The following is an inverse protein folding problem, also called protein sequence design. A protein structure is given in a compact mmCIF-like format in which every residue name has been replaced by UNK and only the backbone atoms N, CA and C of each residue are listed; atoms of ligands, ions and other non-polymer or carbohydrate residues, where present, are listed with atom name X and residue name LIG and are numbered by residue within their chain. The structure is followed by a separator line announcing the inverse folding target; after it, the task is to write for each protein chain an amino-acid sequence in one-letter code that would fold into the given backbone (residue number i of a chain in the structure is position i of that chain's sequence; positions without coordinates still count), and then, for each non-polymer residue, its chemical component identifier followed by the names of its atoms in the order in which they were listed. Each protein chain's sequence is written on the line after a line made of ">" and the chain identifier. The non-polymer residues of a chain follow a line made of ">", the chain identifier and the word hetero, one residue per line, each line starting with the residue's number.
data_IF_014874495356
#
_entry.id   IF_014874495356
#
_cell.length_a   1.000
_cell.length_b   1.000
_cell.length_c   1.000
_cell.angle_alpha   90.00
_cell.angle_beta   90.00
_cell.angle_gamma   90.00
#
_symmetry.space_group_name_H-M   'P 1'
#
loop_
_entity.id
_entity.type
_entity.pdbx_description
1 polymer ?
#
# COMPACT_ATOMS: atom_id res chain seq x y z
N UNK A 1 95.67 -70.20 -35.57
CA UNK A 1 96.31 -68.74 -35.30
C UNK A 1 94.60 -68.09 -35.48
N UNK A 2 93.92 -67.41 -34.58
CA UNK A 2 93.34 -66.16 -35.19
C UNK A 2 92.74 -66.33 -36.74
N UNK A 3 91.11 -66.52 -36.30
CA UNK A 3 89.86 -65.87 -35.46
C UNK A 3 90.21 -64.08 -35.96
N UNK A 4 89.50 -63.36 -37.17
CA UNK A 4 88.15 -63.15 -37.13
C UNK A 4 87.48 -62.49 -38.29
N UNK A 5 86.48 -63.00 -38.73
CA UNK A 5 85.81 -62.19 -40.27
C UNK A 5 85.20 -60.97 -39.46
N UNK A 6 84.40 -60.36 -40.46
CA UNK A 6 84.39 -58.84 -40.74
C UNK A 6 83.13 -58.30 -39.65
N UNK A 7 83.75 -56.72 -39.41
CA UNK A 7 82.56 -55.54 -39.22
C UNK A 7 81.72 -55.38 -39.01
N UNK A 8 80.96 -55.40 -37.94
CA UNK A 8 79.38 -54.66 -37.71
C UNK A 8 79.43 -53.20 -38.50
N UNK A 9 78.30 -52.72 -38.66
CA UNK A 9 78.03 -51.17 -39.08
C UNK A 9 78.32 -50.23 -39.92
N UNK A 10 79.59 -50.45 -40.25
CA UNK A 10 80.40 -49.38 -40.68
C UNK A 10 81.57 -49.98 -42.13
N UNK A 11 80.76 -50.70 -42.60
CA UNK A 11 80.80 -50.93 -44.09
C UNK A 11 82.76 -51.95 -44.39
N UNK A 12 82.95 -52.68 -43.55
CA UNK A 12 84.32 -53.50 -44.61
C UNK A 12 83.65 -54.95 -44.60
N UNK A 13 83.99 -55.54 -45.97
CA UNK A 13 83.69 -56.72 -46.73
C UNK A 13 84.03 -58.61 -45.79
N UNK A 14 83.70 -59.24 -45.34
CA UNK A 14 84.19 -60.71 -44.76
C UNK A 14 85.06 -61.33 -46.00
N UNK A 15 86.19 -61.78 -45.79
CA UNK A 15 86.60 -62.61 -47.09
C UNK A 15 86.80 -64.04 -45.71
N UNK A 16 86.17 -64.87 -46.49
CA UNK A 16 86.18 -66.28 -46.03
C UNK A 16 86.85 -67.59 -46.61
N UNK A 17 87.98 -67.88 -46.29
CA UNK A 17 88.81 -68.63 -46.59
C UNK A 17 88.37 -70.04 -46.77
N UNK A 18 87.36 -70.49 -46.12
CA UNK A 18 86.90 -71.65 -46.04
C UNK A 18 84.68 -71.68 -46.47
N UNK A 19 84.47 -72.39 -47.19
CA UNK A 19 82.99 -72.94 -47.78
C UNK A 19 82.42 -72.85 -46.77
N UNK A 20 82.77 -73.57 -45.57
CA UNK A 20 82.42 -73.83 -44.18
C UNK A 20 81.95 -72.58 -43.09
N UNK A 21 83.25 -72.00 -43.13
CA UNK A 21 83.30 -70.45 -42.43
C UNK A 21 82.56 -69.98 -43.02
N UNK A 22 82.34 -69.28 -44.46
CA UNK A 22 81.14 -68.36 -45.10
C UNK A 22 79.54 -68.93 -44.57
N UNK A 23 79.99 -70.60 -44.62
CA UNK A 23 78.25 -71.10 -44.49
C UNK A 23 77.56 -70.85 -42.91
N UNK A 24 78.84 -70.85 -42.04
CA UNK A 24 78.18 -70.38 -40.86
C UNK A 24 78.10 -69.68 -40.49
N UNK A 25 78.99 -68.35 -41.22
CA UNK A 25 78.89 -67.39 -40.81
C UNK A 25 77.38 -66.33 -41.33
N UNK A 26 76.64 -66.87 -42.98
CA UNK A 26 75.75 -66.85 -42.96
C UNK A 26 74.77 -67.40 -42.08
N UNK A 27 74.80 -69.14 -41.73
CA UNK A 27 73.63 -69.55 -40.75
C UNK A 27 73.89 -68.34 -39.61
N UNK A 28 74.59 -67.96 -38.84
CA UNK A 28 74.52 -67.30 -37.66
C UNK A 28 73.78 -65.66 -38.04
N UNK A 29 74.37 -64.77 -39.42
CA UNK A 29 73.76 -63.65 -39.70
C UNK A 29 72.19 -64.00 -40.03
N UNK A 30 71.64 -65.09 -40.66
CA UNK A 30 70.58 -65.51 -41.19
C UNK A 30 69.34 -66.15 -39.42
N UNK A 31 70.14 -66.58 -38.75
CA UNK A 31 69.41 -66.85 -37.69
C UNK A 31 69.12 -65.57 -36.20
N UNK A 32 70.27 -64.85 -36.85
CA UNK A 32 70.56 -63.58 -35.41
C UNK A 32 69.33 -62.65 -35.44
N UNK A 33 68.79 -62.62 -34.79
CA UNK A 33 66.94 -61.75 -34.95
C UNK A 33 67.13 -60.14 -34.31
N UNK A 34 66.00 -59.56 -35.44
CA UNK A 34 65.94 -58.33 -35.03
C UNK A 34 65.13 -58.52 -33.72
N UNK A 35 65.90 -57.30 -32.78
CA UNK A 35 64.88 -57.32 -32.00
C UNK A 35 64.24 -56.04 -31.51
N UNK A 36 62.96 -55.83 -31.28
CA UNK A 36 62.27 -54.41 -30.96
C UNK A 36 61.64 -54.55 -29.24
N UNK A 37 61.81 -53.22 -29.16
CA UNK A 37 61.39 -52.59 -28.21
C UNK A 37 60.33 -51.70 -28.48
N UNK A 38 59.31 -51.75 -27.47
CA UNK A 38 58.67 -50.29 -27.23
C UNK A 38 58.96 -49.60 -25.97
N UNK A 39 57.96 -48.55 -25.78
CA UNK A 39 57.98 -47.96 -24.05
C UNK A 39 58.24 -48.38 -22.94
N UNK A 40 57.59 -49.65 -23.10
CA UNK A 40 57.17 -50.45 -22.12
C UNK A 40 56.85 -52.14 -22.49
N UNK A 41 57.06 -52.86 -21.46
CA UNK A 41 56.59 -54.22 -21.86
C UNK A 41 58.13 -54.65 -22.06
N UNK A 42 58.28 -56.45 -22.41
CA UNK A 42 59.77 -56.96 -22.79
C UNK A 42 59.92 -57.26 -24.09
N UNK A 43 61.26 -56.85 -24.62
CA UNK A 43 61.66 -57.03 -25.67
C UNK A 43 61.48 -58.01 -26.94
N UNK A 44 61.03 -58.12 -27.99
CA UNK A 44 60.50 -59.34 -28.54
C UNK A 44 61.69 -59.72 -29.64
N UNK A 45 61.81 -60.82 -30.32
CA UNK A 45 62.92 -60.89 -31.30
C UNK A 45 62.19 -61.96 -32.61
N UNK A 46 62.82 -61.17 -33.96
CA UNK A 46 61.97 -61.91 -34.90
C UNK A 46 63.55 -62.51 -36.03
N UNK A 47 63.36 -63.37 -36.38
CA UNK A 47 64.61 -63.72 -37.60
C UNK A 47 64.12 -62.98 -39.11
N UNK A 48 65.12 -63.43 -39.71
CA UNK A 48 65.11 -62.67 -41.24
C UNK A 48 63.59 -63.92 -41.55
N UNK A 49 63.14 -62.83 -42.53
CA UNK A 49 61.98 -63.54 -43.37
C UNK A 49 60.83 -63.90 -42.57
N UNK A 50 60.29 -63.30 -41.11
CA UNK A 50 59.55 -63.08 -40.43
C UNK A 50 58.61 -62.08 -40.57
N UNK A 51 57.37 -62.17 -40.74
CA UNK A 51 56.23 -60.89 -40.25
C UNK A 51 56.27 -60.73 -38.69
N UNK A 52 56.73 -59.29 -38.79
CA UNK A 52 56.06 -58.01 -37.44
C UNK A 52 54.61 -57.90 -37.88
N UNK A 53 53.59 -57.93 -37.08
CA UNK A 53 52.75 -57.31 -36.92
C UNK A 53 52.65 -56.12 -36.36
N UNK A 54 53.13 -54.98 -36.74
CA UNK A 54 52.15 -53.72 -36.07
C UNK A 54 51.00 -53.38 -35.67
N UNK A 55 50.51 -53.15 -34.57
CA UNK A 55 49.37 -52.93 -33.91
C UNK A 55 49.20 -51.70 -33.43
N UNK A 56 48.21 -50.62 -33.74
CA UNK A 56 48.30 -49.87 -32.91
C UNK A 56 47.65 -49.87 -31.68
N UNK A 57 48.54 -50.45 -30.65
CA UNK A 57 47.85 -51.26 -29.17
C UNK A 57 47.98 -49.97 -28.21
N UNK A 58 46.72 -50.90 -27.34
CA UNK A 58 46.90 -50.46 -26.16
C UNK A 58 46.02 -51.85 -25.33
N UNK A 59 46.00 -51.87 -24.35
CA UNK A 59 45.42 -53.02 -23.25
C UNK A 59 44.52 -53.40 -22.33
N UNK A 60 43.68 -52.02 -22.88
CA UNK A 60 42.25 -51.77 -22.29
C UNK A 60 41.17 -52.13 -23.23
N UNK A 61 39.69 -51.76 -22.97
CA UNK A 61 38.59 -51.82 -23.90
C UNK A 61 39.22 -50.74 -25.32
N UNK A 62 39.81 -51.08 -26.35
CA UNK A 62 40.24 -50.37 -27.07
C UNK A 62 38.78 -50.29 -28.00
N UNK A 63 39.48 -48.97 -28.96
CA UNK A 63 38.70 -48.51 -30.20
C UNK A 63 39.53 -49.33 -31.36
N UNK A 64 38.66 -50.47 -32.04
CA UNK A 64 39.50 -50.81 -33.12
C UNK A 64 39.38 -50.01 -34.45
N UNK A 65 40.75 -49.87 -35.16
CA UNK A 65 40.99 -48.91 -36.36
C UNK A 65 41.16 -47.65 -35.87
N UNK A 66 41.68 -46.70 -34.80
CA UNK A 66 42.27 -45.46 -34.93
C UNK A 66 43.78 -45.29 -35.31
N UNK A 67 44.15 -46.11 -35.29
CA UNK A 67 46.01 -46.47 -35.71
C UNK A 67 45.88 -46.94 -37.11
N UNK A 68 46.13 -46.33 -38.53
CA UNK A 68 46.56 -47.40 -39.01
C UNK A 68 48.06 -47.25 -39.87
N UNK A 69 48.32 -48.48 -40.12
CA UNK A 69 50.21 -48.41 -40.58
C UNK A 69 49.88 -48.88 -41.89
N UNK A 70 50.58 -48.10 -42.52
CA UNK A 70 50.33 -48.15 -44.29
C UNK A 70 51.84 -48.15 -44.88
N UNK A 71 51.99 -49.36 -45.29
CA UNK A 71 53.49 -49.83 -45.68
C UNK A 71 53.62 -49.19 -47.26
N UNK A 72 54.90 -48.52 -47.54
CA UNK A 72 55.01 -47.59 -49.04
C UNK A 72 55.55 -48.79 -49.87
N UNK A 73 55.93 -50.43 -49.61
CA UNK A 73 56.57 -50.83 -50.48
C UNK A 73 58.05 -50.81 -50.66
N UNK A 74 58.85 -49.83 -49.98
CA UNK A 74 59.87 -49.79 -50.14
C UNK A 74 60.80 -49.90 -48.80
N UNK A 75 61.09 -48.82 -48.08
CA UNK A 75 61.63 -48.41 -46.52
C UNK A 75 60.65 -48.01 -45.23
N UNK A 76 59.30 -47.47 -45.90
CA UNK A 76 58.58 -46.87 -44.60
C UNK A 76 57.70 -47.40 -44.50
N UNK A 77 57.07 -46.98 -43.37
CA UNK A 77 55.71 -47.50 -42.61
C UNK A 77 55.38 -46.39 -42.04
N UNK A 78 53.97 -46.20 -42.44
CA UNK A 78 53.55 -45.07 -42.56
C UNK A 78 52.58 -45.17 -41.71
N UNK A 79 52.78 -44.37 -40.07
CA UNK A 79 51.67 -44.68 -38.98
C UNK A 79 51.06 -43.36 -39.36
N UNK A 80 49.50 -43.39 -39.62
CA UNK A 80 48.28 -42.58 -39.56
C UNK A 80 47.01 -42.75 -38.29
N UNK A 81 47.03 -41.73 -38.03
CA UNK A 81 45.33 -41.26 -36.85
C UNK A 81 44.46 -41.61 -38.51
N UNK A 82 43.58 -42.18 -37.87
CA UNK A 82 42.44 -42.17 -38.31
C UNK A 82 41.41 -41.02 -38.05
N UNK A 83 40.72 -40.77 -40.00
CA UNK A 83 40.34 -38.92 -39.87
C UNK A 83 39.11 -39.25 -38.97
N UNK A 84 38.69 -40.28 -38.50
CA UNK A 84 37.15 -40.11 -37.64
C UNK A 84 37.82 -40.69 -36.78
N UNK A 85 38.26 -40.65 -35.46
CA UNK A 85 38.79 -40.98 -34.10
C UNK A 85 37.76 -41.51 -33.77
N UNK A 86 36.96 -42.37 -32.92
CA UNK A 86 35.96 -43.26 -31.96
C UNK A 86 37.05 -43.55 -30.76
N UNK A 87 36.61 -43.03 -29.75
CA UNK A 87 37.11 -43.75 -28.58
C UNK A 87 36.05 -44.24 -27.78
N UNK A 88 35.21 -44.83 -28.18
CA UNK A 88 34.59 -45.72 -27.56
C UNK A 88 33.72 -45.70 -26.32
N UNK A 89 33.16 -46.71 -25.58
CA UNK A 89 31.87 -46.45 -24.75
C UNK A 89 32.48 -45.42 -23.20
N UNK A 90 34.07 -45.90 -23.28
CA UNK A 90 35.30 -45.29 -21.78
C UNK A 90 35.55 -44.22 -22.23
N UNK A 91 35.44 -43.55 -23.60
CA UNK A 91 36.52 -42.90 -24.29
C UNK A 91 36.62 -41.27 -23.86
N UNK A 92 37.72 -40.68 -23.69
CA UNK A 92 37.90 -39.41 -23.61
C UNK A 92 38.98 -38.59 -24.00
N UNK A 93 38.78 -37.24 -24.78
CA UNK A 93 39.91 -36.33 -24.54
C UNK A 93 39.84 -35.52 -23.24
N UNK A 94 41.24 -35.23 -23.43
CA UNK A 94 41.47 -34.19 -22.02
C UNK A 94 42.61 -33.02 -22.28
N UNK A 95 42.04 -32.22 -22.20
CA UNK A 95 42.76 -30.98 -22.75
C UNK A 95 42.77 -30.21 -21.75
N UNK A 96 44.18 -29.71 -20.69
CA UNK A 96 44.23 -29.06 -18.73
C UNK A 96 42.62 -29.40 -18.20
N UNK A 97 41.94 -28.10 -18.26
CA UNK A 97 40.92 -28.72 -17.28
C UNK A 97 39.76 -29.37 -18.09
N UNK A 98 39.68 -29.09 -19.44
CA UNK A 98 38.49 -29.35 -20.29
C UNK A 98 38.91 -30.92 -20.61
N UNK A 99 37.61 -31.71 -20.36
CA UNK A 99 37.54 -33.02 -20.75
C UNK A 99 36.40 -33.08 -21.74
N UNK A 100 36.44 -34.17 -22.71
CA UNK A 100 35.64 -34.27 -23.93
C UNK A 100 34.94 -35.76 -23.33
N UNK A 101 33.90 -36.14 -23.30
CA UNK A 101 33.59 -37.78 -23.38
C UNK A 101 32.36 -38.06 -23.72
N UNK A 102 31.69 -39.36 -23.45
CA UNK A 102 30.25 -39.85 -23.86
C UNK A 102 29.67 -39.41 -23.06
N UNK A 103 29.40 -38.33 -21.72
CA UNK A 103 28.73 -37.69 -21.07
C UNK A 103 28.62 -36.06 -21.53
N UNK A 104 29.33 -35.68 -22.07
CA UNK A 104 29.76 -33.97 -22.98
C UNK A 104 31.09 -33.20 -23.05
N UNK A 105 30.86 -32.18 -22.56
CA UNK A 105 32.09 -31.17 -22.35
C UNK A 105 32.18 -30.61 -21.18
N UNK A 106 33.29 -30.89 -20.26
CA UNK A 106 33.28 -30.36 -18.96
C UNK A 106 34.69 -29.38 -18.68
N UNK A 107 34.47 -28.23 -17.99
CA UNK A 107 35.66 -27.72 -17.88
C UNK A 107 35.56 -27.60 -16.42
N UNK A 108 36.84 -27.85 -15.54
CA UNK A 108 36.99 -27.78 -14.16
C UNK A 108 37.54 -26.33 -13.63
N UNK A 109 36.86 -25.43 -13.04
CA UNK A 109 37.12 -24.15 -12.82
C UNK A 109 38.00 -24.03 -11.47
N UNK A 110 38.45 -25.17 -11.03
CA UNK A 110 38.83 -24.75 -9.64
C UNK A 110 37.82 -24.85 -8.56
N UNK A 111 36.51 -24.47 -8.36
CA UNK A 111 35.16 -25.21 -7.83
C UNK A 111 35.03 -25.96 -7.44
N UNK A 112 34.95 -26.89 -6.33
CA UNK A 112 34.70 -28.09 -6.44
C UNK A 112 33.13 -28.55 -6.45
N UNK A 113 32.82 -29.16 -7.36
CA UNK A 113 31.22 -29.47 -7.62
C UNK A 113 30.28 -28.21 -8.27
N UNK A 114 30.96 -27.55 -9.29
CA UNK A 114 30.68 -26.25 -9.98
C UNK A 114 31.13 -26.03 -11.29
N UNK A 115 31.92 -27.46 -11.88
CA UNK A 115 32.59 -26.93 -13.32
C UNK A 115 31.89 -26.59 -14.06
N UNK A 116 32.00 -25.76 -15.74
CA UNK A 116 31.32 -25.71 -16.72
C UNK A 116 31.35 -26.36 -17.21
N UNK A 117 29.88 -27.49 -17.34
CA UNK A 117 29.26 -28.16 -18.53
C UNK A 117 28.54 -28.01 -19.56
N UNK A 118 28.91 -28.71 -20.88
CA UNK A 118 27.61 -29.13 -21.45
C UNK A 118 26.84 -30.50 -21.69
N UNK A 119 26.35 -30.83 -21.50
CA UNK A 119 25.56 -32.43 -21.71
C UNK A 119 24.78 -32.23 -22.21
N UNK A 120 23.64 -33.57 -22.45
CA UNK A 120 23.07 -33.76 -23.27
C UNK A 120 21.31 -33.42 -22.59
N UNK A 121 21.53 -32.85 -21.21
CA UNK A 121 20.50 -32.53 -20.13
C UNK A 121 20.76 -30.49 -20.42
N UNK A 122 22.12 -30.21 -21.21
CA UNK A 122 22.10 -28.84 -21.48
C UNK A 122 23.13 -28.24 -20.89
N UNK A 123 23.68 -26.99 -20.20
CA UNK A 123 24.32 -26.07 -20.00
C UNK A 123 24.48 -25.76 -18.26
N UNK A 124 25.79 -26.06 -17.82
CA UNK A 124 25.98 -25.43 -16.50
C UNK A 124 26.74 -24.54 -16.62
N UNK A 125 26.34 -23.24 -16.56
CA UNK A 125 27.81 -22.49 -16.35
C UNK A 125 28.86 -21.97 -15.01
N UNK A 126 28.40 -23.41 -14.23
CA UNK A 126 29.28 -23.46 -13.23
C UNK A 126 29.39 -22.12 -11.98
N UNK A 127 28.17 -21.16 -11.80
CA UNK A 127 27.78 -20.30 -11.14
C UNK A 127 28.04 -19.01 -11.77
N UNK A 128 29.05 -18.93 -12.70
CA UNK A 128 30.10 -17.82 -13.60
C UNK A 128 28.93 -17.28 -14.18
N UNK A 129 29.07 -15.66 -14.57
CA UNK A 129 28.12 -14.61 -15.43
C UNK A 129 28.26 -15.20 -16.86
N UNK A 130 27.37 -14.79 -17.59
CA UNK A 130 26.81 -15.31 -18.64
C UNK A 130 26.77 -13.99 -19.79
N UNK A 131 28.12 -13.41 -20.41
CA UNK A 131 28.40 -11.86 -21.06
C UNK A 131 28.04 -12.20 -22.08
N UNK A 132 27.78 -10.96 -22.77
CA UNK A 132 27.41 -10.76 -24.51
C UNK A 132 26.40 -11.75 -24.50
N UNK A 133 25.59 -11.84 -23.88
CA UNK A 133 24.04 -12.20 -24.42
C UNK A 133 22.58 -11.27 -25.31
N UNK A 134 22.82 -11.44 -26.31
CA UNK A 134 21.80 -10.28 -27.26
C UNK A 134 20.52 -10.62 -26.17
N UNK A 135 19.71 -9.21 -27.06
CA UNK A 135 18.73 -9.50 -26.10
C UNK A 135 17.85 -10.28 -27.01
N UNK A 136 16.81 -11.35 -26.18
CA UNK A 136 16.20 -12.00 -26.83
C UNK A 136 14.79 -12.20 -27.59
N UNK A 137 14.44 -12.43 -29.01
CA UNK A 137 13.44 -11.54 -29.49
C UNK A 137 12.00 -13.37 -29.31
N UNK A 138 12.73 -14.10 -29.05
CA UNK A 138 11.32 -15.24 -29.09
C UNK A 138 11.19 -15.73 -27.37
N UNK A 139 10.13 -16.56 -26.82
CA UNK A 139 9.95 -16.74 -25.45
C UNK A 139 11.42 -17.65 -24.76
N UNK A 140 11.81 -18.46 -25.82
CA UNK A 140 12.70 -19.34 -25.34
C UNK A 140 14.07 -18.94 -25.48
N UNK A 141 14.35 -17.34 -26.25
CA UNK A 141 15.67 -17.42 -25.60
C UNK A 141 15.79 -16.64 -23.99
N UNK A 142 17.02 -16.39 -24.24
CA UNK A 142 17.76 -16.00 -22.46
C UNK A 142 17.46 -14.86 -22.83
N UNK A 143 17.07 -14.47 -21.53
CA UNK A 143 16.75 -12.44 -21.40
C UNK A 143 17.96 -12.21 -20.74
N UNK A 144 18.43 -10.85 -21.24
CA UNK A 144 19.63 -10.25 -20.81
C UNK A 144 18.96 -9.40 -20.06
N UNK A 145 20.03 -8.44 -18.90
CA UNK A 145 20.23 -7.74 -17.94
C UNK A 145 19.20 -6.13 -18.58
N UNK A 146 19.88 -6.10 -20.03
CA UNK A 146 18.98 -4.70 -20.41
C UNK A 146 17.66 -4.91 -20.46
N UNK A 147 16.74 -5.53 -20.74
CA UNK A 147 15.47 -5.72 -21.01
C UNK A 147 15.18 -6.06 -19.91
N UNK A 148 15.88 -6.73 -18.64
CA UNK A 148 15.37 -6.35 -16.99
C UNK A 148 15.06 -5.54 -16.76
N UNK A 149 15.88 -4.57 -16.96
CA UNK A 149 15.85 -2.61 -16.79
C UNK A 149 14.29 -2.22 -17.09
N UNK A 150 14.66 -2.70 -19.07
CA UNK A 150 13.55 -1.67 -19.40
C UNK A 150 12.39 -2.24 -18.57
N UNK A 151 12.19 -3.51 -18.25
CA UNK A 151 11.26 -4.13 -17.78
C UNK A 151 10.36 -3.42 -16.40
N UNK A 152 11.49 -3.77 -15.30
CA UNK A 152 11.60 -2.91 -13.96
C UNK A 152 11.08 -1.09 -14.03
N UNK A 153 12.07 -0.50 -15.11
CA UNK A 153 11.60 1.16 -15.03
C UNK A 153 9.86 1.38 -16.21
N UNK A 154 9.86 0.18 -16.87
CA UNK A 154 8.64 -0.03 -17.41
C UNK A 154 6.91 -0.38 -16.72
N UNK A 155 7.25 -0.68 -15.53
CA UNK A 155 6.03 -1.18 -14.32
C UNK A 155 6.92 -0.75 -13.39
N UNK A 156 7.39 0.82 -13.41
CA UNK A 156 7.53 1.45 -12.39
C UNK A 156 6.31 2.23 -11.78
N UNK A 157 5.48 2.18 -10.54
CA UNK A 157 4.39 3.15 -10.42
C UNK A 157 4.62 4.69 -10.85
N UNK A 158 4.27 5.58 -11.51
CA UNK A 158 4.31 6.58 -11.78
C UNK A 158 2.88 7.40 -11.01
N UNK A 159 3.79 8.94 -10.08
CA UNK A 159 2.91 9.38 -9.46
C UNK A 159 2.04 9.10 -8.11
N UNK A 160 2.46 7.64 -7.53
CA UNK A 160 2.31 7.40 -6.42
C UNK A 160 3.61 7.50 -5.69
N UNK A 161 3.49 8.14 -4.51
CA UNK A 161 4.40 8.51 -3.90
C UNK A 161 3.94 8.27 -1.88
N UNK A 162 3.92 7.13 -1.29
CA UNK A 162 3.97 7.14 -0.07
C UNK A 162 5.22 6.94 0.93
N UNK A 163 5.76 8.28 1.88
CA UNK A 163 6.47 8.33 3.06
C UNK A 163 6.84 7.67 4.13
N UNK A 164 7.60 6.82 4.68
CA UNK A 164 7.19 6.27 5.81
C UNK A 164 8.68 6.30 6.92
N UNK A 165 8.90 7.21 6.24
CA UNK A 165 10.39 8.11 7.06
C UNK A 165 11.62 7.16 7.44
N UNK A 166 11.60 6.25 6.50
CA UNK A 166 12.35 5.13 6.76
C UNK A 166 12.56 4.08 7.38
N UNK A 167 11.27 3.90 8.56
CA UNK A 167 10.52 3.14 9.15
C UNK A 167 9.44 1.89 8.53
N UNK A 168 9.87 0.88 8.81
CA UNK A 168 8.65 -0.06 8.14
C UNK A 168 7.75 0.00 9.10
N UNK A 169 6.34 0.26 8.99
CA UNK A 169 4.94 0.21 9.51
C UNK A 169 4.31 -1.03 9.31
N UNK A 170 3.29 -1.28 9.81
CA UNK A 170 1.92 -1.84 9.00
C UNK A 170 1.72 -1.58 7.37
N UNK A 171 0.75 -2.32 6.92
CA UNK A 171 0.66 -2.24 5.43
C UNK A 171 1.53 -2.40 4.57
N UNK A 172 2.70 -2.04 5.11
CA UNK A 172 4.14 -2.28 3.85
C UNK A 172 3.68 -3.28 2.84
N UNK A 173 3.41 -4.52 3.41
CA UNK A 173 3.17 -5.44 2.51
C UNK A 173 1.71 -5.37 1.74
N UNK A 174 1.21 -3.99 1.50
CA UNK A 174 -0.11 -4.26 1.32
C UNK A 174 -1.17 -5.14 1.83
N UNK A 175 -1.07 -5.21 3.05
CA UNK A 175 -2.15 -6.22 4.17
C UNK A 175 -2.91 -5.52 4.89
N UNK A 176 -2.76 -4.09 4.84
CA UNK A 176 -3.87 -3.39 5.58
C UNK A 176 -5.38 -3.46 4.94
N UNK A 177 -5.12 -4.24 3.73
CA UNK A 177 -6.66 -4.32 3.09
C UNK A 177 -7.38 -5.82 3.48
N UNK A 178 -8.30 -6.01 4.78
CA UNK A 178 -8.56 -6.87 4.83
C UNK A 178 -10.25 -7.58 5.36
N UNK A 179 -10.55 -6.46 4.46
CA UNK A 179 -12.24 -7.09 4.34
C UNK A 179 -12.33 -7.45 3.08
N UNK A 180 -13.71 -7.39 2.39
CA UNK A 180 -14.24 -7.98 0.92
C UNK A 180 -14.05 -6.84 -0.49
N UNK A 181 -13.27 -6.75 -0.86
CA UNK A 181 -13.00 -5.71 -2.17
C UNK A 181 -12.75 -4.39 -1.27
N UNK A 182 -11.72 -4.35 -0.28
CA UNK A 182 -11.40 -3.07 0.30
C UNK A 182 -10.26 -2.45 -0.54
N UNK A 183 -9.82 -0.90 -0.70
CA UNK A 183 -8.81 -0.23 -0.63
C UNK A 183 -7.93 0.18 0.26
N UNK A 184 -6.64 0.05 0.60
CA UNK A 184 -6.14 0.37 2.25
C UNK A 184 -4.28 1.06 1.04
N UNK A 185 -4.43 2.39 1.44
CA UNK A 185 -3.38 3.11 0.99
C UNK A 185 -2.90 4.21 2.68
N UNK A 186 -1.74 3.60 2.48
CA UNK A 186 -1.10 4.83 3.40
C UNK A 186 -0.10 3.44 4.60
N UNK A 187 0.96 4.49 5.31
CA UNK A 187 1.64 3.76 6.37
C UNK A 187 0.77 3.39 7.77
N UNK A 188 0.69 2.13 7.40
CA UNK A 188 -0.15 1.49 8.95
C UNK A 188 -1.97 1.92 8.53
N UNK A 189 -2.04 2.11 7.71
CA UNK A 189 -3.10 2.41 7.10
C UNK A 189 -4.35 0.99 7.17
N UNK A 190 -6.10 0.93 7.35
CA UNK A 190 -6.28 -0.03 7.65
C UNK A 190 -7.82 0.25 7.18
N UNK A 191 -8.34 -0.75 5.82
CA UNK A 191 -9.84 -0.95 6.08
C UNK A 191 -10.07 -2.33 5.95
N UNK A 192 -10.66 -2.49 6.31
CA UNK A 192 -11.36 -3.95 7.21
C UNK A 192 -12.71 -3.87 7.16
N UNK A 193 -13.66 -2.95 6.60
CA UNK A 193 -15.22 -3.35 6.14
C UNK A 193 -14.99 -3.62 4.79
N UNK A 194 -16.17 -4.50 4.32
CA UNK A 194 -16.55 -4.77 3.06
C UNK A 194 -16.65 -3.56 2.28
N UNK A 195 -16.20 -3.42 0.78
CA UNK A 195 -16.05 -1.86 -0.08
C UNK A 195 -15.40 -1.04 0.88
N UNK A 196 -14.58 -0.53 1.44
CA UNK A 196 -14.01 0.12 2.23
C UNK A 196 -13.04 0.54 1.59
N UNK A 197 -12.79 2.27 2.28
CA UNK A 197 -11.94 2.97 1.70
C UNK A 197 -11.24 3.40 2.66
N UNK A 198 -9.84 3.22 2.74
CA UNK A 198 -8.97 4.02 3.57
C UNK A 198 -7.90 4.66 2.82
N UNK A 199 -7.30 5.98 3.04
CA UNK A 199 -6.13 6.52 2.45
C UNK A 199 -5.87 7.68 3.38
N UNK A 200 -4.35 7.13 3.50
CA UNK A 200 -3.55 8.05 4.59
C UNK A 200 -3.17 7.26 5.57
N UNK A 201 -1.85 7.86 6.03
CA UNK A 201 -0.83 7.09 7.65
C UNK A 201 -2.50 6.98 8.61
N UNK A 202 -2.08 6.00 8.95
CA UNK A 202 -3.09 5.35 10.34
C UNK A 202 -4.53 5.88 10.06
N UNK A 203 -4.94 6.28 8.63
CA UNK A 203 -6.94 5.60 8.42
C UNK A 203 -7.08 4.42 8.55
N UNK A 204 -8.59 4.22 9.40
CA UNK A 204 -9.17 3.16 9.49
C UNK A 204 -10.10 3.46 9.05
N UNK A 205 -10.96 2.51 8.09
CA UNK A 205 -12.01 2.23 7.47
C UNK A 205 -12.84 1.17 7.94
N UNK A 206 -13.12 0.80 9.30
CA UNK A 206 -13.57 -0.57 9.49
C UNK A 206 -15.09 -0.69 9.49
N UNK A 207 -15.98 0.08 9.02
CA UNK A 207 -17.12 -0.49 8.69
C UNK A 207 -17.75 -0.94 7.18
N UNK A 208 -18.78 -1.69 6.63
CA UNK A 208 -19.18 -1.50 5.67
C UNK A 208 -19.32 -0.44 4.72
N UNK A 209 -19.21 -0.33 3.38
CA UNK A 209 -18.93 0.75 2.43
C UNK A 209 -18.54 2.38 3.19
N UNK A 210 -17.49 1.92 3.95
CA UNK A 210 -17.36 3.23 4.52
C UNK A 210 -16.03 3.70 3.54
N UNK A 211 -15.93 5.38 4.18
CA UNK A 211 -14.46 5.85 3.17
C UNK A 211 -13.54 6.79 4.54
N UNK A 212 -12.62 6.52 4.56
CA UNK A 212 -11.60 7.41 5.69
C UNK A 212 -10.58 7.72 5.17
N UNK A 213 -10.41 9.12 4.86
CA UNK A 213 -9.90 9.93 4.11
C UNK A 213 -8.75 10.98 4.78
N UNK A 214 -7.52 10.86 5.13
CA UNK A 214 -6.39 11.84 5.77
C UNK A 214 -5.69 10.96 7.08
N UNK A 215 -5.00 11.22 7.71
CA UNK A 215 -3.78 10.95 8.51
C UNK A 215 -5.22 10.72 10.05
N UNK A 216 -5.17 9.59 10.27
CA UNK A 216 -6.10 9.08 11.20
C UNK A 216 -7.57 9.15 11.52
N UNK A 217 -7.68 9.44 10.45
CA UNK A 217 -9.35 9.90 10.22
C UNK A 217 -9.77 7.92 10.27
N UNK A 218 -10.99 8.11 11.20
CA UNK A 218 -11.54 7.06 11.70
C UNK A 218 -13.11 6.31 10.76
N UNK A 219 -13.38 5.49 10.10
CA UNK A 219 -14.52 5.47 9.93
C UNK A 219 -14.89 4.20 10.11
N UNK A 220 -16.11 3.96 11.35
CA UNK A 220 -16.14 2.51 12.14
C UNK A 220 -17.86 2.10 11.91
N UNK A 221 -18.75 3.07 10.91
CA UNK A 221 -20.24 2.70 11.04
C UNK A 221 -20.38 2.23 9.80
N UNK A 222 -21.46 1.55 9.44
CA UNK A 222 -21.75 0.90 7.83
C UNK A 222 -21.98 2.47 6.95
N UNK A 223 -21.53 2.65 6.02
CA UNK A 223 -21.79 3.97 4.97
C UNK A 223 -21.21 4.65 5.55
N UNK A 224 -20.50 4.98 6.64
CA UNK A 224 -19.73 6.27 7.08
C UNK A 224 -18.71 6.89 6.40
N UNK A 225 -19.02 8.33 6.32
CA UNK A 225 -17.86 8.94 6.03
C UNK A 225 -17.06 9.79 6.45
N UNK A 226 -15.49 9.59 6.90
CA UNK A 226 -14.61 10.19 7.12
C UNK A 226 -13.40 10.88 6.63
N UNK A 227 -13.26 12.63 6.52
CA UNK A 227 -12.21 13.01 6.02
C UNK A 227 -11.79 14.27 6.64
N UNK A 228 -10.62 13.74 7.18
CA UNK A 228 -9.79 14.84 7.96
C UNK A 228 -8.66 14.49 8.65
N UNK A 229 -7.44 14.98 9.40
CA UNK A 229 -6.91 15.05 10.22
C UNK A 229 -7.47 14.42 11.60
N UNK A 230 -7.44 12.91 12.19
CA UNK A 230 -8.26 12.39 13.24
C UNK A 230 -9.82 12.97 13.34
N UNK A 231 -10.71 12.75 12.00
CA UNK A 231 -12.02 12.58 11.88
C UNK A 231 -12.59 11.62 12.28
N UNK A 232 -13.74 11.58 13.12
CA UNK A 232 -13.89 10.47 13.41
C UNK A 232 -15.73 10.07 12.75
N UNK A 233 -16.08 9.05 12.06
CA UNK A 233 -17.67 8.77 11.57
C UNK A 233 -17.98 7.53 12.28
N UNK A 234 -18.02 7.18 13.38
CA UNK A 234 -18.50 5.64 14.33
C UNK A 234 -19.75 5.34 14.20
N UNK A 235 -20.50 6.07 13.68
CA UNK A 235 -21.83 5.66 13.53
C UNK A 235 -22.58 5.14 12.01
N UNK A 236 -23.83 4.55 12.11
CA UNK A 236 -24.35 4.04 10.48
C UNK A 236 -24.64 5.13 9.66
N UNK A 237 -24.30 5.75 8.62
CA UNK A 237 -24.62 6.98 7.57
C UNK A 237 -24.10 7.67 8.31
N UNK A 238 -23.08 8.05 8.96
CA UNK A 238 -22.66 8.76 9.92
C UNK A 238 -21.19 9.55 8.89
N UNK A 239 -21.37 10.99 8.94
CA UNK A 239 -20.35 11.69 8.04
C UNK A 239 -19.40 13.16 8.91
N UNK A 240 -18.23 12.44 9.12
CA UNK A 240 -17.60 13.37 9.50
C UNK A 240 -16.56 13.96 8.75
N UNK A 241 -16.48 15.78 8.21
CA UNK A 241 -15.82 16.27 7.57
C UNK A 241 -14.68 17.54 8.30
N UNK A 242 -13.68 17.29 8.73
CA UNK A 242 -12.18 18.51 9.18
C UNK A 242 -11.62 17.56 9.71
N UNK A 243 -10.31 18.38 10.15
CA UNK A 243 -9.63 17.76 11.48
C UNK A 243 -10.39 18.09 12.82
N UNK A 244 -10.22 16.75 13.44
CA UNK A 244 -10.95 16.40 14.68
C UNK A 244 -12.60 16.41 14.78
N UNK A 245 -13.37 16.84 13.32
CA UNK A 245 -14.61 16.22 13.37
C UNK A 245 -15.19 15.33 13.90
N UNK A 246 -15.91 14.86 14.47
CA UNK A 246 -17.03 13.90 15.57
C UNK A 246 -18.11 14.17 14.90
N UNK A 247 -18.29 12.61 14.20
CA UNK A 247 -20.01 12.27 13.88
C UNK A 247 -20.25 11.10 14.56
N UNK A 248 -20.71 10.98 15.80
CA UNK A 248 -20.74 9.50 16.49
C UNK A 248 -22.11 9.14 16.98
N UNK A 249 -23.12 9.58 15.82
CA UNK A 249 -24.76 8.64 16.04
C UNK A 249 -25.07 8.61 14.76
N UNK A 250 -26.33 7.95 14.21
CA UNK A 250 -27.12 7.28 13.66
C UNK A 250 -27.08 8.44 12.62
N UNK A 251 -26.64 8.83 11.26
CA UNK A 251 -27.27 9.81 10.35
C UNK A 251 -26.72 11.22 10.80
N UNK A 252 -26.05 10.82 11.65
CA UNK A 252 -25.37 12.45 12.52
C UNK A 252 -24.34 13.18 11.31
N UNK A 253 -23.94 14.29 11.20
CA UNK A 253 -23.30 15.22 10.26
C UNK A 253 -22.66 16.12 10.85
N UNK A 254 -21.22 15.78 11.21
CA UNK A 254 -20.02 16.48 11.52
C UNK A 254 -19.56 17.27 10.56
N UNK A 255 -19.50 18.67 10.30
CA UNK A 255 -18.95 19.30 8.79
C UNK A 255 -17.70 21.00 9.63
N UNK A 256 -16.38 20.80 9.32
CA UNK A 256 -16.09 21.36 10.15
C UNK A 256 -14.98 21.34 11.06
N UNK A 257 -13.54 22.16 10.93
CA UNK A 257 -12.44 21.48 12.51
C UNK A 257 -13.42 21.41 14.00
N UNK A 258 -12.82 20.32 14.52
CA UNK A 258 -13.63 20.12 15.82
C UNK A 258 -15.37 20.10 15.92
N UNK A 259 -15.87 20.61 15.20
CA UNK A 259 -17.47 19.96 15.10
C UNK A 259 -18.01 18.35 15.46
N UNK A 260 -19.01 18.63 16.35
CA UNK A 260 -19.44 17.86 17.48
C UNK A 260 -20.94 17.39 16.99
N UNK A 261 -21.17 16.30 16.04
CA UNK A 261 -22.78 15.92 16.14
C UNK A 261 -22.76 14.30 17.09
N UNK A 262 -23.38 14.25 17.55
CA UNK A 262 -23.02 12.77 18.90
C UNK A 262 -24.56 12.06 19.52
N UNK A 263 -26.10 13.09 19.05
CA UNK A 263 -26.69 12.50 18.89
C UNK A 263 -27.37 12.34 17.39
N UNK A 264 -29.16 11.21 17.55
CA UNK A 264 -29.31 10.67 16.50
C UNK A 264 -29.71 11.89 15.22
N UNK A 265 -29.48 11.78 13.99
CA UNK A 265 -29.98 12.89 12.76
C UNK A 265 -29.25 14.28 13.37
N UNK A 266 -28.57 14.92 14.20
CA UNK A 266 -28.17 15.53 14.37
C UNK A 266 -26.83 16.18 13.45
N UNK A 267 -26.63 17.54 13.13
CA UNK A 267 -26.61 17.92 11.75
C UNK A 267 -25.43 19.57 12.54
N UNK A 268 -24.32 19.28 12.76
CA UNK A 268 -23.49 20.81 13.08
C UNK A 268 -22.31 21.07 11.93
N UNK A 269 -22.40 21.88 11.51
CA UNK A 269 -22.43 22.57 10.34
C UNK A 269 -20.88 24.11 11.04
N UNK A 270 -19.77 24.02 10.90
CA UNK A 270 -18.96 25.18 11.62
C UNK A 270 -17.84 24.43 11.92
N UNK A 271 -16.82 25.31 11.93
CA UNK A 271 -15.49 24.69 13.07
C UNK A 271 -16.52 24.71 14.88
N UNK A 272 -15.77 24.07 15.23
CA UNK A 272 -16.24 23.51 16.94
C UNK A 272 -18.22 24.23 17.02
N UNK A 273 -19.03 23.84 16.00
CA UNK A 273 -20.74 23.85 16.19
C UNK A 273 -20.48 22.57 17.10
N UNK A 274 -21.69 22.49 17.87
CA UNK A 274 -22.36 21.55 18.47
C UNK A 274 -23.61 20.87 18.38
N UNK A 275 -24.20 19.68 17.66
CA UNK A 275 -25.43 19.11 17.41
C UNK A 275 -25.17 18.15 18.46
N UNK A 276 -25.90 18.05 19.76
CA UNK A 276 -25.98 17.07 20.54
C UNK A 276 -27.47 16.53 21.35
N UNK A 277 -28.53 17.35 20.59
CA UNK A 277 -29.94 16.86 21.18
C UNK A 277 -30.22 16.02 19.66
N UNK A 278 -30.93 15.32 19.92
CA UNK A 278 -31.99 14.34 18.84
C UNK A 278 -32.51 15.20 17.61
N UNK A 279 -32.30 15.34 15.95
CA UNK A 279 -32.66 16.17 15.19
C UNK A 279 -32.14 17.43 15.58
N UNK A 280 -31.29 18.07 16.14
CA UNK A 280 -30.56 18.84 16.30
C UNK A 280 -29.84 19.81 15.23
N UNK A 281 -29.94 20.54 14.92
CA UNK A 281 -29.03 21.73 13.87
C UNK A 281 -28.36 22.80 14.08
N UNK A 282 -26.66 22.35 14.17
CA UNK A 282 -25.87 23.97 14.73
C UNK A 282 -25.13 23.96 13.54
N UNK A 283 -25.37 25.34 13.18
CA UNK A 283 -24.99 25.90 11.78
C UNK A 283 -24.29 27.34 12.40
N UNK A 284 -22.77 27.40 12.37
CA UNK A 284 -22.02 28.21 12.45
C UNK A 284 -20.47 28.12 13.23
N UNK A 285 -19.75 28.63 13.61
CA UNK A 285 -18.60 28.86 14.59
C UNK A 285 -19.75 28.98 16.13
N UNK A 286 -18.87 27.93 16.67
CA UNK A 286 -19.32 27.39 18.04
C UNK A 286 -21.24 27.73 17.96
N UNK A 287 -21.41 27.47 16.82
CA UNK A 287 -23.23 27.27 17.38
C UNK A 287 -23.01 25.90 17.90
N UNK A 288 -24.22 26.05 18.84
CA UNK A 288 -25.04 24.98 19.91
C UNK A 288 -26.26 24.94 20.02
N UNK A 289 -26.59 23.53 19.21
CA UNK A 289 -27.89 22.82 19.65
C UNK A 289 -28.14 21.80 20.10
N UNK A 290 -28.08 22.07 21.32
CA UNK A 290 -28.41 20.98 22.43
C UNK A 290 -30.07 20.37 22.90
N UNK A 291 -31.01 21.03 22.62
CA UNK A 291 -32.40 20.56 23.01
C UNK A 291 -32.87 19.53 21.32
N UNK A 292 -33.22 18.68 21.90
CA UNK A 292 -34.24 17.57 20.96
C UNK A 292 -34.48 18.89 19.85
N UNK A 293 -34.73 18.48 18.37
CA UNK A 293 -35.20 18.95 17.82
C UNK A 293 -35.11 20.68 17.56
N UNK A 294 -34.20 21.16 18.19
CA UNK A 294 -33.94 22.20 17.97
C UNK A 294 -33.04 22.55 16.76
N UNK A 295 -32.61 24.27 16.90
CA UNK A 295 -32.38 24.76 15.69
C UNK A 295 -31.12 26.30 16.46
N UNK A 296 -30.21 26.01 16.27
CA UNK A 296 -28.77 27.11 16.28
C UNK A 296 -27.91 27.48 15.12
N UNK A 297 -28.38 28.97 14.64
CA UNK A 297 -27.84 29.06 13.47
C UNK A 297 -26.74 30.69 13.90
N UNK A 298 -25.73 30.41 13.54
CA UNK A 298 -25.19 32.28 13.74
C UNK A 298 -23.50 31.56 14.78
N UNK A 299 -23.25 32.41 14.87
CA UNK A 299 -21.81 32.58 15.48
C UNK A 299 -22.05 32.22 17.16
N UNK A 300 -22.28 31.67 17.98
CA UNK A 300 -21.97 31.28 19.17
C UNK A 300 -23.60 31.49 19.43
N UNK A 301 -24.31 30.69 18.40
CA UNK A 301 -25.72 30.64 19.08
C UNK A 301 -26.60 29.33 19.68
N UNK A 302 -26.96 29.70 20.74
CA UNK A 302 -27.43 28.34 21.76
C UNK A 302 -29.04 28.19 21.76
N UNK A 303 -29.41 27.00 21.17
CA UNK A 303 -30.41 26.64 21.15
C UNK A 303 -30.51 25.38 21.83
N UNK A 304 -31.15 25.79 23.50
CA UNK A 304 -31.21 24.32 24.62
C UNK A 304 -32.28 24.14 25.23
N UNK A 305 -33.22 24.84 24.93
CA UNK A 305 -34.77 24.07 24.78
C UNK A 305 -34.97 23.03 23.97
N UNK A 306 -35.86 22.00 24.20
CA UNK A 306 -36.75 21.12 23.00
C UNK A 306 -37.22 22.13 22.52
N UNK A 307 -37.59 21.99 20.95
CA UNK A 307 -37.84 22.12 19.91
C UNK A 307 -37.86 24.00 19.90
N UNK A 308 -36.51 24.45 20.32
CA UNK A 308 -36.18 25.74 20.01
C UNK A 308 -35.59 25.96 19.16
N UNK A 309 -35.32 27.45 18.63
CA UNK A 309 -35.04 27.89 17.52
C UNK A 309 -34.08 29.34 17.79
N UNK A 310 -32.85 29.22 17.39
CA UNK A 310 -31.52 30.35 17.96
C UNK A 310 -31.23 30.91 16.69
N UNK A 311 -31.32 32.21 16.32
CA UNK A 311 -30.99 32.69 14.98
C UNK A 311 -30.05 33.99 15.36
N UNK A 312 -29.25 33.69 15.04
CA UNK A 312 -28.34 34.98 15.22
C UNK A 312 -27.14 35.55 15.73
N UNK A 313 -26.18 35.68 15.80
CA UNK A 313 -24.52 36.17 16.93
C UNK A 313 -24.92 35.70 18.23
N UNK A 314 -24.63 34.80 18.78
CA UNK A 314 -25.22 34.88 20.47
C UNK A 314 -26.50 35.00 20.51
N UNK A 315 -27.49 34.40 19.75
CA UNK A 315 -28.71 34.44 19.88
C UNK A 315 -29.34 33.33 21.19
N UNK A 316 -29.88 33.23 22.12
CA UNK A 316 -30.40 32.39 23.19
C UNK A 316 -31.69 31.75 23.12
N UNK A 317 -31.95 30.42 22.43
CA UNK A 317 -33.55 29.78 22.89
C UNK A 317 -33.18 28.78 23.89
N UNK A 318 -33.16 29.30 25.29
CA UNK A 318 -33.24 28.83 26.17
C UNK A 318 -34.62 27.70 26.98
N UNK A 319 -35.84 28.27 26.88
CA UNK A 319 -36.84 27.73 27.01
C UNK A 319 -37.63 26.65 25.69
N UNK A 320 -38.30 25.66 26.42
CA UNK A 320 -38.84 24.76 25.61
C UNK A 320 -40.12 25.55 24.73
N UNK A 321 -39.88 24.86 23.59
CA UNK A 321 -40.71 25.54 22.13
C UNK A 321 -40.49 27.11 22.18
N UNK A 322 -38.80 27.79 23.03
CA UNK A 322 -38.42 29.03 22.68
C UNK A 322 -38.22 29.42 21.16
N UNK A 323 -38.42 30.95 20.64
CA UNK A 323 -37.70 31.07 19.68
C UNK A 323 -36.89 32.67 19.61
N UNK A 324 -35.64 32.73 19.42
CA UNK A 324 -34.71 33.67 19.66
C UNK A 324 -33.60 34.24 18.37
N UNK A 325 -34.43 35.10 17.80
CA UNK A 325 -33.96 35.81 16.30
C UNK A 325 -33.28 37.16 16.73
N UNK A 326 -32.22 37.29 16.12
CA UNK A 326 -31.15 38.44 16.59
C UNK A 326 -30.18 38.28 17.20
N UNK A 327 -29.19 39.43 17.08
CA UNK A 327 -27.81 39.18 17.81
C UNK A 327 -28.17 39.34 19.23
N UNK A 328 -28.04 38.04 20.12
CA UNK A 328 -27.92 38.41 21.79
C UNK A 328 -29.28 38.91 22.30
N UNK A 329 -30.60 38.05 20.92
CA UNK A 329 -32.22 38.07 21.52
C UNK A 329 -31.74 36.73 22.35
N UNK A 330 -32.75 36.86 23.51
CA UNK A 330 -32.94 35.55 24.87
C UNK A 330 -34.40 35.49 24.94
N UNK A 331 -34.80 33.91 24.49
CA UNK A 331 -36.10 33.67 24.67
C UNK A 331 -35.41 32.79 25.77
N UNK A 332 -35.65 33.14 27.04
CA UNK A 332 -35.02 31.74 28.26
C UNK A 332 -36.57 31.43 28.83
N UNK A 333 -37.23 31.71 28.86
CA UNK A 333 -38.69 31.14 29.18
C UNK A 333 -39.16 30.34 28.01
N UNK A 334 -40.13 29.11 28.43
CA UNK A 334 -40.85 28.35 28.28
C UNK A 334 -42.17 28.62 27.01
N UNK A 335 -41.85 28.74 25.83
CA UNK A 335 -43.21 29.28 24.90
C UNK A 335 -42.43 30.66 24.83
N UNK A 336 -41.43 31.27 24.96
CA UNK A 336 -41.08 32.63 24.54
C UNK A 336 -40.60 33.00 23.31
N UNK A 337 -40.97 34.17 22.83
CA UNK A 337 -40.68 34.46 21.48
C UNK A 337 -39.80 35.77 21.57
N UNK A 338 -38.33 35.72 21.40
CA UNK A 338 -37.50 36.85 21.40
C UNK A 338 -37.08 37.15 19.99
N UNK A 339 -37.71 38.62 19.23
CA UNK A 339 -36.99 38.84 18.12
C UNK A 339 -36.41 40.38 17.96
N UNK A 340 -35.66 40.56 17.59
CA UNK A 340 -34.74 41.92 17.96
C UNK A 340 -33.49 41.70 18.59
N UNK A 341 -32.47 42.72 18.00
CA UNK A 341 -31.13 43.17 18.29
C UNK A 341 -31.18 43.01 20.35
N UNK A 342 -30.99 42.25 21.07
CA UNK A 342 -30.94 42.49 23.05
C UNK A 342 -32.65 42.28 22.86
N UNK A 343 -33.44 41.80 22.21
CA UNK A 343 -34.64 41.55 22.81
C UNK A 343 -34.67 40.73 23.66
N UNK A 344 -35.14 40.61 24.91
CA UNK A 344 -35.57 39.55 25.82
C UNK A 344 -36.46 39.17 26.59
N UNK A 345 -36.91 37.72 26.03
CA UNK A 345 -38.40 37.06 26.79
C UNK A 345 -38.02 36.14 27.72
N UNK A 346 -38.00 36.61 29.27
CA UNK A 346 -37.40 35.70 29.97
C UNK A 346 -38.45 35.27 31.28
N UNK A 347 -40.02 35.40 30.91
CA UNK A 347 -41.33 34.98 31.08
C UNK A 347 -41.55 33.97 30.36
N UNK A 348 -42.36 32.73 31.03
CA UNK A 348 -43.52 31.78 30.28
C UNK A 348 -44.37 32.58 29.72
N UNK A 349 -44.41 32.36 28.16
CA UNK A 349 -45.21 32.07 26.85
C UNK A 349 -45.11 33.85 26.65
N UNK A 350 -44.14 34.49 27.04
CA UNK A 350 -43.94 35.91 27.19
C UNK A 350 -43.17 36.19 25.73
N UNK A 351 -43.44 37.54 24.89
CA UNK A 351 -42.97 37.66 23.83
C UNK A 351 -42.72 39.08 24.19
N UNK A 352 -40.92 38.88 23.39
CA UNK A 352 -40.46 40.51 23.04
C UNK A 352 -40.09 40.78 21.98
N UNK A 353 -40.44 41.91 20.65
CA UNK A 353 -40.65 42.10 19.70
C UNK A 353 -39.98 43.49 19.57
N UNK A 354 -38.19 43.81 18.98
CA UNK A 354 -38.11 45.17 19.06
C UNK A 354 -36.76 45.27 19.52
N UNK A 355 -35.90 45.54 19.11
CA UNK A 355 -34.37 45.96 19.68
C UNK A 355 -34.78 46.19 21.17
N UNK A 356 -33.53 45.71 21.99
CA UNK A 356 -34.10 45.93 23.82
C UNK A 356 -35.11 45.24 24.23
N UNK A 357 -36.48 45.26 23.12
CA UNK A 357 -37.78 44.70 24.09
C UNK A 357 -37.47 43.82 25.27
N UNK A 358 -38.37 43.85 26.22
CA UNK A 358 -37.89 43.28 27.44
C UNK A 358 -39.47 42.95 28.05
N UNK A 359 -39.43 41.29 27.99
CA UNK A 359 -41.04 40.63 28.59
C UNK A 359 -40.57 40.10 29.58
N UNK A 360 -40.25 40.06 30.96
CA UNK A 360 -39.74 39.33 32.05
C UNK A 360 -40.40 38.59 32.91
N UNK A 361 -41.64 38.58 32.43
CA UNK A 361 -42.85 38.07 33.69
C UNK A 361 -43.61 37.32 32.56
N UNK A 362 -44.22 36.21 33.23
CA UNK A 362 -45.54 35.14 32.43
C UNK A 362 -46.67 35.93 31.68
N UNK A 363 -46.50 35.18 30.91
CA UNK A 363 -47.88 35.70 29.45
C UNK A 363 -47.72 37.49 28.73
N UNK A 364 -46.30 38.10 29.33
CA UNK A 364 -46.02 39.78 29.44
C UNK A 364 -45.82 39.54 27.97
N UNK A 365 -46.45 41.04 27.32
CA UNK A 365 -45.73 41.02 25.53
C UNK A 365 -45.38 42.65 25.33
N UNK A 366 -43.91 42.60 24.99
CA UNK A 366 -43.43 43.93 25.12
C UNK A 366 -43.05 44.15 23.38
N UNK A 367 -44.23 45.07 22.93
CA UNK A 367 -43.91 45.20 21.08
C UNK A 367 -43.29 46.74 20.83
N UNK A 368 -42.18 46.53 20.98
CA UNK A 368 -41.66 47.93 20.27
C UNK A 368 -40.11 48.16 20.88
N UNK A 369 -39.29 48.68 20.44
CA UNK A 369 -38.02 49.48 20.84
C UNK A 369 -37.84 49.81 22.29
N UNK A 370 -36.99 48.90 22.85
CA UNK A 370 -37.33 49.02 24.85
C UNK A 370 -38.69 49.22 25.25
N UNK A 371 -39.42 48.29 24.48
CA UNK A 371 -41.07 48.13 25.32
C UNK A 371 -40.66 47.47 26.80
N UNK A 372 -41.42 47.51 27.51
CA UNK A 372 -40.95 46.79 28.89
C UNK A 372 -41.95 46.63 29.66
N UNK A 373 -42.55 44.95 29.41
CA UNK A 373 -43.72 44.55 29.94
C UNK A 373 -43.24 43.43 31.45
N UNK A 374 -43.14 43.88 32.41
CA UNK A 374 -42.62 43.64 33.39
C UNK A 374 -43.88 42.98 34.73
N UNK A 375 -44.76 43.19 34.12
CA UNK A 375 -46.05 42.59 34.92
C UNK A 375 -46.74 41.29 34.06
N UNK A 376 -47.40 40.55 35.09
CA UNK A 376 -47.89 39.34 34.73
C UNK A 376 -49.13 39.55 33.63
N UNK A 377 -48.48 39.08 32.68
CA UNK A 377 -50.50 39.00 31.67
C UNK A 377 -50.03 40.82 31.05
N UNK A 378 -49.47 41.76 31.22
CA UNK A 378 -49.69 42.87 30.81
C UNK A 378 -48.83 43.12 29.36
N UNK A 379 -49.05 44.21 28.49
CA UNK A 379 -48.79 44.28 27.56
C UNK A 379 -48.10 46.04 27.03
N UNK A 380 -46.67 45.87 26.69
CA UNK A 380 -46.51 47.50 26.98
C UNK A 380 -46.38 46.92 25.20
N UNK A 381 -47.05 48.20 24.46
CA UNK A 381 -47.16 48.70 23.03
C UNK A 381 -46.22 50.10 22.74
N UNK A 382 -45.32 50.02 21.90
CA UNK A 382 -44.72 50.80 21.21
C UNK A 382 -43.55 51.41 22.12
N UNK A 383 -42.71 51.92 21.52
CA UNK A 383 -41.38 52.20 21.54
C UNK A 383 -41.30 53.17 22.93
N UNK A 384 -40.29 52.71 23.88
CA UNK A 384 -40.29 52.92 25.04
C UNK A 384 -41.43 52.68 26.05
N UNK A 385 -42.40 51.79 25.22
CA UNK A 385 -43.09 51.64 26.66
C UNK A 385 -42.84 51.11 27.98
N UNK A 386 -44.06 51.27 28.92
CA UNK A 386 -43.49 51.06 30.29
C UNK A 386 -44.59 50.26 30.46
N UNK A 387 -45.06 49.12 31.22
CA UNK A 387 -46.64 48.46 31.98
C UNK A 387 -46.36 48.92 32.85
N UNK A 388 -46.99 49.52 34.12
CA UNK A 388 -47.21 49.41 35.80
C UNK A 388 -48.06 48.70 36.31
N UNK A 389 -47.68 48.87 37.11
CA UNK A 389 -49.08 47.67 38.04
C UNK A 389 -50.20 48.12 37.55
N UNK A 390 -51.27 47.16 37.50
CA UNK A 390 -52.76 47.06 37.56
C UNK A 390 -53.33 48.28 38.73
N UNK A 391 -54.12 49.21 38.14
CA UNK A 391 -55.03 49.92 38.47
C UNK A 391 -56.77 49.63 38.16
N UNK A 392 -57.15 49.54 39.23
CA UNK A 392 -58.66 49.25 38.84
C UNK A 392 -59.40 50.36 39.21
N UNK A 393 -59.79 51.11 38.21
CA UNK A 393 -60.83 52.00 38.10
C UNK A 393 -62.18 51.58 38.38
N UNK A 394 -62.66 52.09 39.47
CA UNK A 394 -64.21 51.03 39.90
C UNK A 394 -65.36 52.13 39.46
N UNK A 395 -64.92 53.08 39.12
CA UNK A 395 -66.25 54.40 39.09
C UNK A 395 -65.08 55.80 38.27
N UNK A 396 -66.38 56.53 37.72
CA UNK A 396 -65.70 57.92 37.38
C UNK A 396 -67.06 58.64 37.88
N UNK A 397 -66.82 60.04 38.41
CA UNK A 397 -67.76 61.39 39.03
C UNK A 397 -67.95 61.99 37.91
N UNK A 398 -68.72 61.99 37.06
CA UNK A 398 -69.58 63.06 36.03
C UNK A 398 -70.99 63.78 36.46
N UNK A 399 -70.34 65.81 36.85
CA UNK A 399 -71.27 66.20 36.92
C UNK A 399 -72.13 65.81 38.30
N UNK A 400 -71.10 65.14 39.43
CA UNK A 400 -71.80 65.06 40.86
C UNK A 400 -72.67 63.74 40.73
N UNK A 401 -72.74 62.57 39.42
CA UNK A 401 -73.37 61.32 39.38
C UNK A 401 -72.03 60.08 39.34
N UNK A 402 -71.89 59.42 40.47
CA UNK A 402 -71.02 58.14 40.31
C UNK A 402 -71.72 57.27 39.66
N UNK A 403 -70.78 56.63 38.24
CA UNK A 403 -70.84 55.84 36.92
C UNK A 403 -70.02 54.97 37.73
N UNK A 404 -70.31 53.62 37.98
CA UNK A 404 -69.34 52.55 38.35
C UNK A 404 -69.24 52.30 37.02
N UNK A 405 -67.88 51.62 36.97
CA UNK A 405 -67.06 50.76 35.65
C UNK A 405 -67.56 48.78 36.07
N UNK A 406 -68.36 48.09 34.76
CA UNK A 406 -68.32 46.61 35.37
C UNK A 406 -66.92 45.87 35.12
N UNK A 407 -65.79 46.61 34.77
CA UNK A 407 -64.14 45.61 34.99
C UNK A 407 -63.47 46.88 36.51
N UNK A 408 -64.31 46.37 37.36
CA UNK A 408 -63.68 46.96 38.50
C UNK A 408 -62.40 45.61 39.16
N UNK A 409 -62.27 44.74 38.36
CA UNK A 409 -61.04 43.74 38.94
C UNK A 409 -60.02 43.17 37.68
N UNK A 410 -59.37 44.43 37.33
CA UNK A 410 -58.60 43.99 36.20
C UNK A 410 -57.56 43.31 36.55
N UNK A 411 -56.99 42.42 35.40
CA UNK A 411 -55.93 40.82 35.95
C UNK A 411 -55.08 41.50 35.71
N UNK A 412 -54.80 42.26 34.87
CA UNK A 412 -53.17 43.28 34.08
C UNK A 412 -53.56 44.47 33.52
N UNK A 413 -52.35 44.60 32.44
CA UNK A 413 -52.54 46.11 31.84
C UNK A 413 -51.69 46.34 30.77
N UNK A 414 -52.73 47.36 29.94
CA UNK A 414 -51.95 47.67 28.71
C UNK A 414 -51.23 48.76 28.64
N UNK A 415 -50.24 49.05 28.68
CA UNK A 415 -49.47 50.56 28.19
C UNK A 415 -48.88 50.41 26.62
N UNK A 416 -49.14 52.06 26.15
CA UNK A 416 -49.41 52.69 24.98
C UNK A 416 -48.21 53.98 25.38
N UNK A 417 -47.68 53.99 24.51
CA UNK A 417 -46.88 55.46 24.30
C UNK A 417 -46.82 55.26 22.50
N UNK A 418 -47.17 57.07 22.23
CA UNK A 418 -47.68 57.04 21.12
C UNK A 418 -46.34 57.44 20.30
#
# INVERSE_FOLDING_TARGET
>A
MNGTPDADKEGKQGRYTTVSAALSALNTAVISPLTFAGDTGTNFERHLGSTVKIKGGSTGILTENNIGVVADGNSTLTIKLAEKVNLGANGSLTTGDTVVNNTGITIANGVADKPVSLTKSGLDNGGNKIANVAAGDVDTDAVNVSQLKQAISKFATHYVSISDDGIQRANYDNSGSSGVNPMAIGVATSANGELATALGSEAEANGERTTAVGPRATADGMNATSIGYNANANATNALAVGSAANANADTSTAIGTASTATATRATALGSKSEATGENSTAVGYEASSIGADSLAAGYNANASGTQSTALGNSANAGGIWSTSVGRNANAAGSSAIALGNSANAAGVASIALGVSSQATTTAAVALGQNAKATHQGSVALGTNSETVATVATKSATLNGNTYTFAGTTPSSTVSIVL
#
